data_IF_005878424129
#
_entry.id   IF_005878424129
#
_cell.length_a   1.000
_cell.length_b   1.000
_cell.length_c   1.000
_cell.angle_alpha   90.00
_cell.angle_beta   90.00
_cell.angle_gamma   90.00
#
_symmetry.space_group_name_H-M   'P 1'
#
loop_
_entity.id
_entity.type
_entity.pdbx_description
1 polymer ?
#
# COMPACT_ATOMS: atom_id res chain seq x y z
N UNK A 1 22.77 -17.74 -21.15
CA UNK A 1 24.12 -18.95 -21.78
C UNK A 1 25.15 -19.13 -20.65
N UNK A 2 26.06 -18.43 -20.12
CA UNK A 2 27.38 -19.45 -19.73
C UNK A 2 26.61 -20.28 -19.01
N UNK A 3 25.63 -20.08 -17.72
CA UNK A 3 25.49 -20.98 -16.81
C UNK A 3 24.91 -22.18 -18.02
N UNK A 4 24.21 -22.64 -19.10
CA UNK A 4 23.83 -23.71 -20.21
C UNK A 4 25.40 -24.30 -20.53
N UNK A 5 26.10 -23.64 -20.98
CA UNK A 5 27.60 -23.95 -21.56
C UNK A 5 28.24 -24.76 -20.27
N UNK A 6 28.83 -23.74 -19.14
CA UNK A 6 28.98 -24.40 -17.62
C UNK A 6 28.15 -25.79 -17.67
N UNK A 7 26.86 -26.10 -17.59
CA UNK A 7 26.29 -27.57 -17.25
C UNK A 7 26.28 -28.22 -18.19
N UNK A 8 26.74 -27.73 -19.64
CA UNK A 8 27.41 -28.99 -20.47
C UNK A 8 28.67 -29.49 -20.42
N UNK A 9 29.60 -29.01 -19.40
CA UNK A 9 31.29 -29.11 -18.80
C UNK A 9 31.93 -27.93 -20.48
N UNK A 10 31.46 -27.14 -20.82
CA UNK A 10 32.11 -26.77 -22.26
C UNK A 10 32.81 -25.64 -22.29
N UNK A 11 33.78 -25.25 -22.87
CA UNK A 11 34.75 -23.89 -22.30
C UNK A 11 33.96 -23.30 -23.91
N UNK A 12 34.35 -21.71 -23.42
CA UNK A 12 34.03 -20.65 -24.56
C UNK A 12 34.71 -21.33 -26.01
N UNK A 13 35.96 -21.61 -25.89
CA UNK A 13 36.38 -22.09 -27.11
C UNK A 13 35.36 -23.07 -28.04
N UNK A 14 35.06 -24.39 -26.92
CA UNK A 14 33.96 -25.61 -27.60
C UNK A 14 33.28 -24.99 -28.20
N UNK A 15 32.25 -23.65 -27.20
CA UNK A 15 30.63 -23.63 -27.99
C UNK A 15 31.52 -22.65 -29.28
N UNK A 16 32.07 -21.67 -29.47
CA UNK A 16 32.58 -20.71 -30.28
C UNK A 16 32.51 -21.86 -31.99
N UNK A 17 33.61 -22.89 -31.57
CA UNK A 17 33.97 -24.09 -32.36
C UNK A 17 32.51 -24.77 -33.08
N UNK A 18 31.21 -25.09 -32.30
CA UNK A 18 30.02 -25.47 -32.54
C UNK A 18 29.16 -24.49 -32.77
N UNK A 19 29.65 -23.33 -32.89
CA UNK A 19 28.79 -22.53 -33.89
C UNK A 19 29.45 -21.22 -34.42
N UNK A 20 30.55 -21.70 -35.11
CA UNK A 20 31.60 -21.09 -36.09
C UNK A 20 31.72 -19.62 -36.00
N UNK A 21 31.74 -19.53 -34.63
CA UNK A 21 32.26 -18.25 -34.48
C UNK A 21 33.66 -17.86 -33.48
N UNK A 22 34.03 -17.07 -33.60
CA UNK A 22 35.05 -16.41 -32.34
C UNK A 22 35.22 -17.00 -30.97
N UNK A 23 35.92 -17.39 -30.03
CA UNK A 23 36.03 -17.30 -28.45
C UNK A 23 35.76 -15.91 -28.00
N UNK A 24 36.51 -15.14 -28.84
CA UNK A 24 36.30 -13.18 -28.31
C UNK A 24 34.74 -13.02 -28.41
N UNK A 25 33.78 -13.35 -29.49
CA UNK A 25 32.83 -13.24 -29.44
C UNK A 25 32.31 -13.66 -28.56
N UNK A 26 31.50 -15.00 -28.86
CA UNK A 26 30.99 -15.39 -27.36
C UNK A 26 31.08 -14.88 -26.22
N UNK A 27 32.76 -14.69 -25.80
CA UNK A 27 33.00 -14.04 -24.39
C UNK A 27 32.58 -12.31 -24.35
N UNK A 28 32.01 -11.70 -25.51
CA UNK A 28 31.77 -10.60 -25.01
C UNK A 28 30.10 -10.82 -25.30
N UNK A 29 29.30 -11.42 -25.81
CA UNK A 29 27.86 -12.52 -25.80
C UNK A 29 27.53 -12.62 -24.34
N UNK A 30 28.38 -13.48 -24.00
CA UNK A 30 28.64 -14.36 -22.21
C UNK A 30 28.37 -12.31 -21.34
N UNK A 31 29.00 -11.72 -21.82
CA UNK A 31 29.48 -10.69 -21.03
C UNK A 31 28.71 -10.15 -21.22
N UNK A 32 27.82 -9.70 -21.99
CA UNK A 32 26.76 -8.95 -22.24
C UNK A 32 26.87 -7.33 -23.19
N UNK A 33 28.27 -7.51 -23.59
CA UNK A 33 28.94 -6.07 -24.15
C UNK A 33 28.52 -5.92 -25.51
N UNK A 34 28.17 -7.60 -26.40
CA UNK A 34 27.45 -7.84 -27.67
C UNK A 34 26.35 -8.49 -27.76
N UNK A 35 25.67 -8.37 -28.54
CA UNK A 35 23.85 -8.74 -28.85
C UNK A 35 24.24 -9.21 -30.78
N UNK A 36 24.32 -10.94 -30.83
CA UNK A 36 24.36 -10.96 -32.07
C UNK A 36 23.24 -10.96 -32.97
N UNK A 37 23.06 -11.39 -34.02
CA UNK A 37 22.31 -11.62 -34.84
C UNK A 37 21.72 -12.67 -34.37
N UNK A 38 20.28 -12.18 -34.83
CA UNK A 38 19.09 -13.94 -34.61
C UNK A 38 19.68 -14.63 -35.10
N UNK A 39 20.58 -15.02 -36.41
CA UNK A 39 20.79 -15.95 -37.02
C UNK A 39 22.34 -16.70 -36.24
N UNK A 40 22.72 -15.74 -35.45
CA UNK A 40 24.00 -16.75 -34.75
C UNK A 40 23.28 -17.24 -33.04
N UNK A 41 22.55 -16.32 -33.01
CA UNK A 41 21.57 -16.27 -31.37
C UNK A 41 21.16 -18.09 -31.63
N UNK A 42 20.17 -18.20 -32.99
CA UNK A 42 19.46 -19.15 -33.09
C UNK A 42 20.61 -20.55 -32.89
N UNK A 43 21.94 -20.55 -33.71
CA UNK A 43 22.86 -21.57 -33.37
C UNK A 43 23.25 -22.10 -32.23
N UNK A 44 23.44 -20.97 -31.37
CA UNK A 44 23.87 -21.30 -30.36
C UNK A 44 23.06 -21.90 -29.28
N UNK A 45 21.73 -21.53 -29.18
CA UNK A 45 20.70 -22.11 -28.39
C UNK A 45 20.43 -23.63 -29.18
N UNK A 46 20.79 -23.53 -30.32
CA UNK A 46 20.16 -25.45 -30.85
C UNK A 46 21.37 -25.95 -30.06
N UNK A 47 23.01 -25.36 -30.36
CA UNK A 47 23.92 -25.94 -30.49
C UNK A 47 23.98 -26.57 -28.43
N UNK A 48 23.40 -25.88 -27.67
CA UNK A 48 23.34 -25.63 -26.37
C UNK A 48 22.28 -26.87 -25.54
N UNK A 49 21.18 -27.11 -27.09
CA UNK A 49 20.34 -28.08 -26.59
C UNK A 49 19.44 -27.19 -25.73
N UNK A 50 19.16 -25.56 -26.26
CA UNK A 50 18.64 -25.17 -25.02
C UNK A 50 16.97 -24.93 -25.79
N UNK A 51 15.96 -26.28 -25.02
CA UNK A 51 14.94 -26.57 -25.79
C UNK A 51 13.87 -25.41 -25.89
N UNK A 52 14.48 -23.87 -25.90
CA UNK A 52 13.94 -22.91 -24.80
C UNK A 52 13.71 -22.01 -26.10
N UNK A 53 13.71 -22.45 -27.10
CA UNK A 53 13.82 -21.07 -28.20
C UNK A 53 13.69 -21.90 -29.29
N UNK A 54 13.26 -23.37 -29.65
CA UNK A 54 12.35 -24.20 -30.58
C UNK A 54 11.43 -23.49 -31.75
N UNK A 55 10.78 -22.76 -30.61
CA UNK A 55 9.31 -22.77 -31.24
C UNK A 55 9.72 -20.59 -31.49
N UNK A 56 9.06 -20.29 -32.99
CA UNK A 56 8.88 -19.31 -33.58
C UNK A 56 7.95 -18.58 -32.86
N UNK A 57 7.13 -19.11 -31.85
CA UNK A 57 5.78 -18.52 -31.01
C UNK A 57 6.12 -17.64 -30.01
N UNK A 58 7.36 -16.82 -29.87
CA UNK A 58 8.00 -16.64 -28.39
C UNK A 58 7.55 -14.83 -28.28
N UNK A 59 7.05 -14.53 -29.13
CA UNK A 59 6.60 -12.75 -29.28
C UNK A 59 5.14 -12.99 -28.31
N UNK A 60 4.39 -13.65 -28.56
CA UNK A 60 2.96 -13.73 -27.74
C UNK A 60 3.45 -13.16 -25.66
N UNK A 61 4.21 -13.81 -25.54
CA UNK A 61 4.86 -14.37 -23.93
C UNK A 61 4.74 -12.41 -23.63
N UNK A 62 5.64 -12.05 -24.08
CA UNK A 62 6.71 -11.04 -23.69
C UNK A 62 5.13 -10.00 -23.49
N UNK A 63 4.60 -9.59 -24.76
CA UNK A 63 2.90 -9.24 -24.99
C UNK A 63 2.27 -9.13 -24.03
N UNK A 64 2.15 -10.51 -23.49
CA UNK A 64 0.61 -11.02 -22.66
C UNK A 64 1.15 -10.39 -21.17
N UNK A 65 2.78 -10.75 -20.68
CA UNK A 65 3.06 -10.00 -19.62
C UNK A 65 3.03 -8.50 -19.63
N UNK A 66 3.21 -8.10 -20.99
CA UNK A 66 2.67 -6.62 -20.67
C UNK A 66 1.33 -6.01 -20.37
N UNK A 67 0.79 -6.87 -21.28
CA UNK A 67 -0.76 -6.52 -21.32
C UNK A 67 -1.25 -6.66 -19.84
N UNK A 68 -0.53 -7.60 -19.46
CA UNK A 68 -1.44 -8.26 -17.28
C UNK A 68 -0.38 -7.11 -16.96
N UNK A 69 0.97 -6.52 -17.23
CA UNK A 69 1.35 -5.41 -16.34
C UNK A 69 0.57 -4.09 -16.48
N UNK A 70 0.26 -4.14 -17.68
CA UNK A 70 -1.13 -2.59 -18.61
C UNK A 70 -1.99 -2.82 -17.10
N UNK A 71 -2.81 -3.62 -17.07
CA UNK A 71 -4.12 -4.03 -16.77
C UNK A 71 -3.95 -4.32 -14.67
N UNK A 72 -3.38 -4.63 -14.59
CA UNK A 72 -2.80 -4.15 -13.36
C UNK A 72 -2.38 -2.75 -12.86
N UNK A 73 -1.56 -2.01 -13.66
CA UNK A 73 -1.27 -0.59 -13.68
C UNK A 73 -2.16 0.09 -13.61
N UNK A 74 -3.43 -0.47 -14.72
CA UNK A 74 -5.18 0.36 -14.85
C UNK A 74 -6.31 0.08 -13.85
N UNK A 75 -5.40 -0.71 -12.78
CA UNK A 75 -6.33 -1.59 -11.26
C UNK A 75 -7.73 -2.31 -12.54
N UNK A 76 -7.35 -2.78 -13.64
CA UNK A 76 -8.66 -3.59 -14.44
C UNK A 76 -8.65 -5.08 -13.56
N UNK A 77 -8.81 -5.16 -12.39
CA UNK A 77 -9.49 -6.33 -11.49
C UNK A 77 -9.67 -7.55 -12.39
N UNK A 78 -10.75 -7.27 -13.15
CA UNK A 78 -11.65 -8.34 -14.15
C UNK A 78 -10.34 -8.79 -15.06
N UNK A 79 -9.41 -7.88 -16.01
CA UNK A 79 -8.39 -8.23 -16.87
C UNK A 79 -7.58 -8.87 -16.27
N UNK A 80 -6.84 -8.17 -15.53
CA UNK A 80 -5.44 -8.86 -15.04
C UNK A 80 -5.40 -10.07 -14.33
N UNK A 81 -6.66 -10.41 -13.21
CA UNK A 81 -7.17 -11.72 -13.09
C UNK A 81 -7.30 -13.04 -14.07
N UNK A 82 -7.99 -12.05 -15.13
CA UNK A 82 -7.75 -12.96 -16.45
C UNK A 82 -6.48 -13.72 -16.84
N UNK A 83 -5.59 -12.85 -17.19
CA UNK A 83 -4.20 -13.00 -17.47
C UNK A 83 -3.07 -13.98 -16.34
N UNK A 84 -3.64 -13.09 -15.17
CA UNK A 84 -2.92 -14.15 -14.23
C UNK A 84 -2.98 -15.75 -14.67
N UNK A 85 -4.63 -16.16 -13.84
CA UNK A 85 -4.70 -17.25 -14.58
C UNK A 85 -4.30 -18.11 -16.01
N UNK A 86 -4.25 -17.34 -17.33
CA UNK A 86 -3.76 -17.74 -18.38
C UNK A 86 -2.47 -18.24 -18.27
N UNK A 87 -1.52 -17.10 -17.15
CA UNK A 87 -0.20 -17.13 -17.22
C UNK A 87 0.51 -18.28 -16.55
N UNK A 88 0.05 -18.49 -15.41
CA UNK A 88 0.01 -19.42 -14.71
C UNK A 88 0.03 -20.89 -15.46
N UNK A 89 -0.36 -21.05 -16.71
CA UNK A 89 -0.83 -22.38 -17.04
C UNK A 89 1.00 -22.53 -18.02
N UNK A 90 1.56 -21.29 -18.35
CA UNK A 90 2.57 -21.46 -18.95
C UNK A 90 3.56 -21.92 -18.24
N UNK A 91 4.93 -22.36 -18.38
CA UNK A 91 5.87 -22.58 -17.63
C UNK A 91 7.17 -21.67 -18.40
N UNK A 92 6.83 -20.43 -17.34
CA UNK A 92 7.98 -19.32 -17.53
C UNK A 92 8.95 -19.86 -16.75
N UNK A 93 10.13 -19.91 -17.72
CA UNK A 93 10.87 -20.88 -17.27
C UNK A 93 12.22 -20.56 -17.88
N UNK A 94 12.58 -19.78 -19.13
CA UNK A 94 13.86 -19.67 -19.38
C UNK A 94 14.72 -18.35 -19.51
N UNK A 95 14.03 -17.45 -19.60
CA UNK A 95 14.19 -15.97 -20.32
C UNK A 95 14.13 -15.13 -18.71
N UNK A 96 15.26 -14.43 -18.59
CA UNK A 96 15.76 -13.58 -17.24
C UNK A 96 14.63 -12.52 -17.50
N UNK A 97 14.36 -11.09 -18.49
CA UNK A 97 13.84 -10.27 -18.39
C UNK A 97 11.95 -10.70 -18.38
N UNK A 98 12.12 -11.89 -18.81
CA UNK A 98 10.90 -12.43 -18.77
C UNK A 98 10.07 -12.55 -17.60
N UNK A 99 11.30 -13.26 -16.91
CA UNK A 99 11.36 -13.96 -15.12
C UNK A 99 11.12 -13.13 -14.41
N UNK A 100 11.43 -11.83 -14.57
CA UNK A 100 11.67 -10.16 -14.20
C UNK A 100 10.53 -9.69 -13.88
N UNK A 101 10.11 -9.39 -14.97
CA UNK A 101 8.51 -8.76 -15.26
C UNK A 101 7.67 -9.81 -14.84
N UNK A 102 7.29 -11.14 -15.11
CA UNK A 102 6.54 -12.29 -14.58
C UNK A 102 6.92 -11.99 -12.94
N UNK A 103 7.69 -11.87 -12.46
CA UNK A 103 7.92 -11.66 -10.73
C UNK A 103 7.59 -10.31 -10.53
N UNK A 104 8.01 -9.35 -11.33
CA UNK A 104 6.80 -8.31 -10.74
C UNK A 104 5.30 -7.99 -11.07
N UNK A 105 4.90 -8.72 -11.76
CA UNK A 105 3.50 -8.28 -12.31
C UNK A 105 2.55 -9.84 -10.87
N UNK A 106 3.29 -10.58 -10.49
CA UNK A 106 3.02 -11.41 -9.46
C UNK A 106 2.70 -10.36 -7.87
N UNK A 107 3.74 -9.98 -7.78
CA UNK A 107 4.02 -9.33 -6.72
C UNK A 107 3.01 -7.95 -6.90
N UNK A 108 2.87 -6.99 -8.01
CA UNK A 108 1.82 -6.20 -7.98
C UNK A 108 0.52 -6.71 -8.31
N UNK A 109 0.09 -8.13 -8.28
CA UNK A 109 -0.95 -8.40 -8.39
C UNK A 109 -1.54 -8.51 -6.92
N UNK A 110 -0.52 -8.99 -6.10
CA UNK A 110 -1.01 -9.70 -5.13
C UNK A 110 -1.11 -8.16 -4.18
N UNK A 111 -0.17 -6.95 -4.68
CA UNK A 111 -0.16 -5.41 -4.08
C UNK A 111 -2.00 -4.76 -4.27
N UNK A 112 -2.11 -5.34 -5.23
CA UNK A 112 -3.77 -4.81 -5.72
C UNK A 112 -4.46 -5.08 -4.92
N UNK A 113 -4.27 -6.05 -4.38
CA UNK A 113 -5.16 -6.63 -3.39
C UNK A 113 -5.04 -6.89 -2.22
N UNK A 114 -4.34 -6.05 -2.07
CA UNK A 114 -4.02 -5.81 -0.36
C UNK A 114 -3.69 -6.74 -0.14
N UNK A 115 -3.32 -7.96 -0.65
CA UNK A 115 -2.30 -9.60 0.15
C UNK A 115 -0.92 -9.32 0.27
N UNK A 116 -0.27 -8.44 1.58
CA UNK A 116 0.55 -8.14 1.87
C UNK A 116 1.42 -9.37 2.20
N UNK A 117 1.38 -10.53 2.72
CA UNK A 117 1.40 -11.53 3.06
C UNK A 117 1.81 -12.47 1.90
N UNK A 118 1.13 -12.14 0.75
CA UNK A 118 1.33 -13.04 -0.72
C UNK A 118 2.28 -12.73 -1.35
N UNK A 119 2.40 -11.22 -1.46
CA UNK A 119 3.44 -10.36 -1.81
C UNK A 119 4.49 -10.72 -1.43
N UNK A 120 4.98 -10.49 -0.31
CA UNK A 120 6.27 -10.69 0.34
C UNK A 120 7.03 -12.32 0.14
N UNK A 121 6.35 -13.27 -0.69
CA UNK A 121 6.80 -14.10 -1.51
C UNK A 121 7.96 -13.66 -2.84
N UNK A 122 7.39 -12.74 -3.16
CA UNK A 122 8.02 -12.37 -4.26
C UNK A 122 9.04 -11.08 -4.23
N UNK A 123 9.16 -11.08 -3.05
CA UNK A 123 9.64 -9.61 -2.29
C UNK A 123 11.68 -9.50 -3.01
N UNK A 124 11.88 -10.99 -2.30
CA UNK A 124 13.60 -11.31 -2.61
C UNK A 124 13.72 -11.06 -4.48
N UNK A 125 12.89 -11.73 -4.98
CA UNK A 125 13.47 -11.60 -6.45
C UNK A 125 13.14 -10.65 -6.83
N UNK A 126 11.91 -9.35 -6.49
CA UNK A 126 11.39 -8.38 -7.11
C UNK A 126 12.85 -7.23 -6.65
N UNK A 127 13.47 -7.49 -5.77
CA UNK A 127 14.13 -6.49 -4.93
C UNK A 127 15.88 -6.81 -6.21
N UNK A 128 16.11 -7.98 -5.94
CA UNK A 128 17.23 -8.80 -6.92
C UNK A 128 17.25 -8.23 -8.04
N UNK A 129 15.85 -8.18 -8.94
CA UNK A 129 15.99 -7.42 -10.44
C UNK A 129 16.01 -6.19 -10.20
N UNK A 130 15.28 -5.57 -9.36
CA UNK A 130 15.67 -3.89 -9.21
C UNK A 130 17.47 -3.75 -8.81
N UNK A 131 18.12 -4.42 -8.54
CA UNK A 131 19.31 -3.71 -8.17
C UNK A 131 20.09 -4.12 -9.96
N UNK A 132 19.58 -5.32 -10.26
CA UNK A 132 20.20 -5.81 -11.59
C UNK A 132 19.58 -4.87 -12.87
N UNK A 133 19.32 -4.49 -13.20
CA UNK A 133 18.15 -3.64 -14.37
C UNK A 133 18.24 -2.05 -14.09
N UNK A 134 18.46 -2.11 -16.25
CA UNK A 134 18.92 -0.67 -15.83
C UNK A 134 18.02 0.46 -15.11
N UNK A 135 18.22 1.19 -15.17
CA UNK A 135 17.31 2.86 -14.12
C UNK A 135 16.24 2.98 -14.79
N UNK A 136 15.99 2.55 -15.95
CA UNK A 136 14.73 2.74 -16.89
C UNK A 136 13.76 1.84 -16.14
N UNK A 137 14.94 0.50 -16.15
CA UNK A 137 13.47 -0.52 -16.44
C UNK A 137 13.27 -1.37 -14.50
N UNK A 138 14.59 -0.80 -14.03
CA UNK A 138 14.20 -1.28 -12.50
C UNK A 138 13.01 -0.14 -11.60
N UNK A 139 12.96 1.07 -12.42
CA UNK A 139 12.34 2.27 -11.86
C UNK A 139 10.31 1.62 -11.61
N UNK A 140 10.21 0.56 -12.25
CA UNK A 140 8.50 0.14 -11.70
C UNK A 140 8.78 -1.12 -11.13
N UNK A 141 9.71 -1.51 -10.75
CA UNK A 141 10.41 -2.71 -8.98
C UNK A 141 10.22 -1.50 -8.05
N UNK A 142 11.01 -0.29 -7.92
CA UNK A 142 11.45 0.27 -6.90
C UNK A 142 9.91 1.00 -6.12
N UNK A 143 9.67 1.54 -7.53
CA UNK A 143 7.79 2.09 -7.24
C UNK A 143 6.99 1.11 -6.53
N UNK A 144 6.95 -0.62 -6.94
CA UNK A 144 5.92 -1.50 -6.31
C UNK A 144 7.00 -2.06 -5.12
N UNK A 145 8.35 -1.87 -4.91
CA UNK A 145 8.13 -2.20 -3.42
C UNK A 145 7.91 -1.53 -2.85
N UNK A 146 8.41 0.50 -2.96
CA UNK A 146 7.73 1.03 -2.09
C UNK A 146 6.43 1.32 -1.76
N UNK A 147 5.41 0.90 -2.64
CA UNK A 147 3.84 0.20 -2.45
C UNK A 147 3.58 -0.56 -1.21
N UNK A 148 4.55 -1.77 -1.51
CA UNK A 148 4.32 -3.24 -0.39
C UNK A 148 4.85 -2.35 0.76
N UNK A 149 5.69 -1.58 1.20
CA UNK A 149 6.51 -1.21 2.43
C UNK A 149 4.97 0.20 3.06
N UNK A 150 4.83 0.23 2.10
CA UNK A 150 3.41 1.69 2.08
C UNK A 150 1.96 0.95 2.73
N UNK A 151 1.59 -0.29 2.18
CA UNK A 151 0.95 -1.13 2.71
C UNK A 151 1.14 -1.98 4.15
N UNK A 152 2.34 -1.98 4.46
CA UNK A 152 2.83 -2.09 5.54
C UNK A 152 2.91 -1.13 6.99
N UNK A 153 2.57 -0.65 6.78
CA UNK A 153 2.56 0.78 7.60
C UNK A 153 3.79 1.51 7.76
N UNK A 154 5.33 0.68 6.86
CA UNK A 154 6.10 0.91 7.01
C UNK A 154 6.67 2.65 5.97
N UNK A 155 5.99 3.66 6.76
CA UNK A 155 6.47 5.19 6.05
C UNK A 155 7.31 5.14 5.65
N UNK A 156 8.41 5.43 6.47
CA UNK A 156 10.26 5.64 6.42
C UNK A 156 10.60 4.63 5.00
N UNK A 157 10.12 3.24 4.96
CA UNK A 157 10.74 2.63 4.13
C UNK A 157 10.69 3.03 2.60
N UNK A 158 8.47 3.05 2.69
CA UNK A 158 8.03 3.36 1.58
C UNK A 158 8.64 4.84 1.02
N UNK A 159 8.76 5.92 1.51
CA UNK A 159 9.56 6.97 1.33
C UNK A 159 10.89 7.02 0.75
N UNK A 160 11.55 6.05 1.28
CA UNK A 160 13.24 5.78 1.12
C UNK A 160 13.16 5.28 -0.49
N UNK A 161 12.23 4.59 -0.98
CA UNK A 161 12.20 3.75 -2.05
C UNK A 161 11.27 5.10 -3.31
N UNK A 162 10.28 5.52 -2.76
CA UNK A 162 9.69 6.57 -3.86
C UNK A 162 10.45 7.70 -4.07
N UNK A 163 11.69 7.73 -2.75
CA UNK A 163 12.54 9.15 -3.32
C UNK A 163 13.40 8.42 -4.42
N UNK A 164 13.83 7.59 -4.37
CA UNK A 164 15.04 6.43 -5.11
C UNK A 164 14.49 6.81 -6.36
N UNK A 165 13.10 5.91 -6.92
CA UNK A 165 12.78 6.13 -7.82
C UNK A 165 12.47 7.29 -8.79
N UNK A 166 12.38 8.57 -7.86
CA UNK A 166 12.31 9.97 -8.39
C UNK A 166 13.88 10.03 -8.60
N UNK A 167 14.74 10.47 -8.23
CA UNK A 167 16.03 10.48 -8.46
C UNK A 167 16.72 9.92 -9.67
N UNK A 168 16.21 8.71 -9.60
CA UNK A 168 16.15 7.60 -10.42
C UNK A 168 16.01 8.19 -12.17
N UNK A 169 14.73 8.38 -12.35
CA UNK A 169 13.96 8.89 -13.54
C UNK A 169 12.72 9.89 -13.33
N UNK A 170 13.55 11.39 -13.11
CA UNK A 170 12.63 12.71 -12.89
C UNK A 170 11.29 12.44 -13.81
N UNK A 171 11.86 12.59 -15.28
CA UNK A 171 11.04 12.91 -16.27
C UNK A 171 9.87 11.74 -16.09
N UNK A 172 10.08 10.92 -15.56
CA UNK A 172 8.93 9.43 -15.77
C UNK A 172 8.03 9.95 -14.47
N UNK A 173 8.66 10.67 -13.39
CA UNK A 173 7.69 10.41 -11.91
C UNK A 173 6.75 12.05 -12.35
N UNK A 174 7.16 12.71 -13.19
CA UNK A 174 6.23 13.66 -13.44
C UNK A 174 4.93 13.27 -14.41
N UNK A 175 5.12 12.24 -14.97
CA UNK A 175 4.15 11.59 -16.27
C UNK A 175 3.83 10.25 -15.44
N UNK A 176 4.06 10.02 -14.22
CA UNK A 176 3.40 8.62 -14.21
C UNK A 176 2.52 8.58 -12.45
N UNK A 177 1.05 8.72 -13.24
CA UNK A 177 0.37 9.32 -11.99
C UNK A 177 0.07 8.14 -10.77
N UNK A 178 0.71 6.90 -10.75
CA UNK A 178 0.75 5.73 -10.00
C UNK A 178 1.38 6.10 -9.00
N UNK A 179 2.86 6.45 -9.18
CA UNK A 179 3.75 7.16 -7.91
C UNK A 179 2.88 8.84 -7.28
N UNK A 180 2.59 9.54 -8.21
CA UNK A 180 1.75 10.85 -7.38
C UNK A 180 0.76 9.82 -6.72
N UNK A 181 -0.06 8.92 -7.01
CA UNK A 181 -0.95 8.85 -5.82
C UNK A 181 -0.71 8.03 -5.23
N UNK A 182 0.66 7.14 -4.83
CA UNK A 182 1.30 6.13 -3.67
C UNK A 182 2.03 7.45 -2.98
N UNK A 183 2.79 8.76 -3.40
CA UNK A 183 2.81 9.44 -2.34
C UNK A 183 1.54 10.32 -1.95
N UNK A 184 0.20 10.38 -2.34
CA UNK A 184 -0.53 10.89 -1.86
C UNK A 184 -1.07 10.20 -0.74
N UNK A 185 -1.10 8.86 -0.90
CA UNK A 185 -1.52 7.58 0.43
C UNK A 185 -0.57 8.76 1.39
N UNK A 186 1.02 8.25 1.08
CA UNK A 186 1.76 8.18 2.14
C UNK A 186 1.82 9.61 3.02
N UNK A 187 1.73 10.41 2.36
CA UNK A 187 1.39 12.18 3.08
C UNK A 187 -0.11 12.12 3.85
N UNK A 188 -0.79 11.49 3.12
CA UNK A 188 -2.34 11.64 4.00
C UNK A 188 -2.07 10.60 4.93
N UNK A 189 -0.95 9.40 5.20
CA UNK A 189 -0.65 8.71 6.37
C UNK A 189 -0.05 9.79 7.40
N UNK A 190 1.09 10.72 7.14
CA UNK A 190 1.73 11.00 8.14
C UNK A 190 1.20 12.53 8.35
N UNK A 191 -0.04 13.00 8.02
CA UNK A 191 -0.87 13.79 8.18
C UNK A 191 -1.14 15.18 7.33
N UNK A 192 0.60 14.82 6.28
CA UNK A 192 0.36 16.25 5.29
C UNK A 192 -0.87 16.29 4.44
N UNK A 193 -1.67 16.88 4.50
CA UNK A 193 -2.86 17.06 3.99
C UNK A 193 -3.23 17.68 2.37
N UNK A 194 -1.82 18.66 2.26
CA UNK A 194 -1.79 19.57 1.93
C UNK A 194 -0.72 18.75 0.41
N UNK A 195 0.08 18.18 0.58
CA UNK A 195 1.23 17.76 0.06
C UNK A 195 0.29 15.98 -0.59
N UNK A 196 -0.64 15.49 0.12
CA UNK A 196 -1.24 14.51 -0.11
C UNK A 196 -2.35 15.20 -1.59
N UNK A 197 -2.70 16.19 -1.34
CA UNK A 197 -3.97 16.78 -2.07
C UNK A 197 -3.53 17.31 -3.35
N UNK A 198 -1.92 17.86 -3.38
CA UNK A 198 -1.44 18.31 -4.61
C UNK A 198 -1.13 17.03 -5.39
N UNK A 199 -0.62 16.00 -4.79
CA UNK A 199 -0.53 14.80 -5.35
C UNK A 199 -1.49 14.33 -6.05
N UNK A 200 -2.69 14.19 -5.47
CA UNK A 200 -3.92 13.28 -5.47
C UNK A 200 -4.01 14.28 -7.20
N UNK A 201 -3.85 15.25 -6.83
CA UNK A 201 -4.74 16.28 -7.75
C UNK A 201 -3.80 15.91 -8.89
N UNK A 202 -2.36 16.13 -9.08
CA UNK A 202 -1.26 15.76 -10.12
C UNK A 202 -2.00 14.51 -10.65
N UNK A 203 -1.84 13.21 -9.62
CA UNK A 203 -2.74 11.60 -10.42
C UNK A 203 -3.65 11.88 -11.20
N UNK A 204 -4.62 12.65 -10.71
CA UNK A 204 -6.24 12.44 -10.93
C UNK A 204 -5.72 12.76 -12.71
N UNK A 205 -5.19 14.19 -12.49
CA UNK A 205 -5.18 14.76 -14.19
C UNK A 205 -4.33 14.05 -14.96
N UNK A 206 -3.24 13.03 -14.70
CA UNK A 206 -2.73 12.26 -15.61
C UNK A 206 -3.78 10.74 -16.12
N UNK A 207 -4.62 10.45 -14.93
CA UNK A 207 -5.38 9.45 -14.97
C UNK A 207 -6.39 10.01 -15.68
N UNK A 208 -7.27 11.01 -15.66
CA UNK A 208 -7.97 11.55 -16.62
C UNK A 208 -7.72 11.99 -18.11
N UNK A 209 -6.54 12.05 -18.66
CA UNK A 209 -6.00 12.20 -19.60
C UNK A 209 -5.66 10.64 -20.49
N UNK A 210 -5.97 9.70 -19.72
CA UNK A 210 -5.40 8.59 -19.89
C UNK A 210 -6.64 7.37 -20.14
N UNK A 211 -7.95 8.32 -19.49
CA UNK A 211 -9.34 7.68 -19.11
C UNK A 211 -9.40 6.25 -18.25
N UNK A 212 -8.38 6.44 -17.32
CA UNK A 212 -8.34 5.43 -16.22
C UNK A 212 -9.62 5.65 -14.86
N UNK A 213 -10.55 4.93 -15.31
CA UNK A 213 -11.21 5.30 -14.34
C UNK A 213 -11.19 4.27 -13.01
N UNK A 214 -10.64 3.57 -12.68
CA UNK A 214 -10.64 3.53 -11.51
C UNK A 214 -9.33 3.84 -10.78
N UNK A 215 -8.02 4.15 -11.09
CA UNK A 215 -7.76 5.19 -10.53
C UNK A 215 -7.58 6.80 -10.17
N UNK A 216 -8.87 7.49 -10.95
CA UNK A 216 -9.56 8.54 -11.05
C UNK A 216 -10.37 8.54 -9.63
N UNK A 217 -11.08 7.49 -9.63
CA UNK A 217 -11.77 7.27 -8.13
C UNK A 217 -10.63 7.33 -6.83
N UNK A 218 -9.79 6.10 -7.16
CA UNK A 218 -8.69 6.37 -5.59
C UNK A 218 -7.87 7.90 -5.61
N UNK A 219 -7.89 8.45 -6.85
CA UNK A 219 -7.14 9.63 -6.75
C UNK A 219 -8.12 10.88 -5.73
N UNK A 220 -9.62 10.69 -6.35
CA UNK A 220 -11.02 11.52 -5.54
C UNK A 220 -11.04 10.95 -4.15
N UNK A 221 -11.08 9.35 -3.95
CA UNK A 221 -11.33 9.66 -2.86
C UNK A 221 -9.75 10.02 -1.72
N UNK A 222 -9.09 9.53 -2.25
CA UNK A 222 -7.75 10.73 -1.76
C UNK A 222 -7.94 12.14 -0.79
N UNK A 223 -8.52 12.99 -2.40
CA UNK A 223 -9.10 13.92 -1.82
C UNK A 223 -10.33 14.41 -1.05
N UNK A 224 -11.05 13.67 -1.07
CA UNK A 224 -12.48 13.64 -0.55
C UNK A 224 -11.68 13.13 1.14
N UNK A 225 -10.69 11.97 1.85
CA UNK A 225 -10.34 11.74 2.95
C UNK A 225 -9.79 13.02 3.27
N UNK A 226 -8.84 13.81 2.54
CA UNK A 226 -8.20 14.93 3.08
C UNK A 226 -8.87 16.15 3.46
N UNK A 227 -10.26 16.47 2.53
CA UNK A 227 -11.14 17.26 2.98
C UNK A 227 -11.98 16.80 4.55
N UNK A 228 -12.18 15.49 4.36
CA UNK A 228 -12.94 14.94 6.14
C UNK A 228 -11.94 15.71 7.08
N UNK A 229 -10.53 15.38 6.53
CA UNK A 229 -9.59 15.68 7.78
C UNK A 229 -9.27 17.53 8.06
N UNK A 230 -9.95 18.11 6.76
CA UNK A 230 -9.47 19.41 7.19
C UNK A 230 -10.35 20.33 7.97
N UNK A 231 -12.06 19.80 8.63
CA UNK A 231 -12.58 20.33 8.84
C UNK A 231 -13.11 21.57 8.29
N UNK A 232 -12.59 22.07 7.10
CA UNK A 232 -12.32 23.49 6.46
C UNK A 232 -13.51 23.47 5.40
N UNK A 233 -14.15 22.68 4.74
CA UNK A 233 -14.66 22.69 4.10
C UNK A 233 -16.42 21.94 3.87
N UNK A 234 -17.74 22.28 3.18
CA UNK A 234 -19.04 22.27 3.86
C UNK A 234 -19.10 20.52 3.73
N UNK A 235 -19.23 19.87 4.90
CA UNK A 235 -19.14 18.49 5.12
C UNK A 235 -20.46 17.95 4.02
N UNK A 236 -21.57 18.63 3.91
CA UNK A 236 -23.03 18.35 3.55
C UNK A 236 -22.11 18.26 1.44
N UNK A 237 -21.41 19.18 1.01
CA UNK A 237 -20.98 18.68 -0.29
C UNK A 237 -20.18 17.37 -0.74
N UNK A 238 -19.44 17.25 0.61
CA UNK A 238 -18.61 15.95 0.63
C UNK A 238 -19.12 14.61 0.31
N UNK A 239 -20.43 14.63 1.32
CA UNK A 239 -21.64 13.70 1.90
C UNK A 239 -22.25 13.24 0.25
N UNK A 240 -22.84 14.59 -0.15
CA UNK A 240 -23.16 14.82 -1.64
C UNK A 240 -22.39 13.60 -2.56
N UNK A 241 -21.18 14.37 -2.55
CA UNK A 241 -20.17 13.18 -3.48
C UNK A 241 -19.75 11.72 -3.51
N UNK A 242 -19.80 11.39 -2.54
CA UNK A 242 -19.82 10.37 -2.30
C UNK A 242 -20.86 9.49 -2.41
N UNK A 243 -22.14 9.96 -2.14
CA UNK A 243 -22.97 9.09 -2.61
C UNK A 243 -23.43 9.24 -4.32
N UNK A 244 -22.85 10.14 -5.02
CA UNK A 244 -22.96 10.51 -6.65
C UNK A 244 -21.84 9.35 -6.95
N UNK A 245 -20.91 9.09 -5.92
CA UNK A 245 -19.84 7.93 -6.22
C UNK A 245 -20.41 6.29 -6.59
N UNK A 246 -21.66 6.48 -5.28
CA UNK A 246 -21.81 5.20 -5.20
C UNK A 246 -22.54 4.92 -5.82
N UNK A 247 -23.98 5.69 -6.52
CA UNK A 247 -24.76 5.66 -7.44
C UNK A 247 -24.22 5.46 -9.09
N UNK A 248 -23.21 6.14 -9.21
CA UNK A 248 -22.41 6.21 -10.30
C UNK A 248 -21.11 4.61 -11.26
N UNK A 249 -20.94 4.59 -9.46
CA UNK A 249 -19.29 3.52 -9.71
C UNK A 249 -19.62 2.08 -9.28
N UNK A 250 -19.94 1.41 -9.69
CA UNK A 250 -19.30 0.02 -9.28
C UNK A 250 -17.86 -0.55 -9.20
N UNK A 251 -17.63 -0.59 -7.92
CA UNK A 251 -16.31 -0.75 -7.85
C UNK A 251 -15.71 -1.26 -6.23
N UNK A 252 -14.72 -2.46 -6.77
CA UNK A 252 -14.21 -3.18 -5.33
C UNK A 252 -14.25 -1.86 -4.15
N UNK A 253 -14.20 -0.83 -3.82
CA UNK A 253 -13.95 0.13 -3.08
C UNK A 253 -15.10 0.56 -2.66
N UNK A 254 -15.95 0.27 -3.03
CA UNK A 254 -17.60 0.37 -2.42
C UNK A 254 -17.51 0.01 -0.93
N UNK A 255 -17.67 -0.51 -0.25
CA UNK A 255 -16.74 -0.25 1.20
C UNK A 255 -16.21 0.28 2.18
N UNK A 256 -14.81 0.72 1.27
CA UNK A 256 -14.19 2.20 1.50
C UNK A 256 -15.52 3.31 1.52
N UNK A 257 -15.80 3.60 0.72
CA UNK A 257 -16.72 4.48 0.43
C UNK A 257 -17.37 4.68 2.09
N UNK A 258 -18.58 3.19 1.74
CA UNK A 258 -19.43 3.80 3.09
C UNK A 258 -18.31 3.95 4.53
N UNK A 259 -17.29 3.43 4.28
CA UNK A 259 -16.48 3.91 5.19
C UNK A 259 -16.50 5.62 5.56
N UNK A 260 -16.23 6.03 4.45
CA UNK A 260 -15.79 7.42 3.86
C UNK A 260 -17.28 8.72 4.51
N UNK A 261 -18.47 7.69 3.82
CA UNK A 261 -19.89 8.42 4.16
C UNK A 261 -20.08 7.87 5.72
N UNK A 262 -19.66 7.16 6.72
CA UNK A 262 -19.37 7.15 7.82
C UNK A 262 -19.17 8.43 8.95
N UNK A 263 -17.67 8.63 7.90
CA UNK A 263 -16.58 9.54 8.90
C UNK A 263 -17.62 10.75 8.44
N UNK A 264 -18.22 11.17 7.29
CA UNK A 264 -18.89 12.46 7.10
C UNK A 264 -19.50 12.51 8.18
N UNK A 265 -21.19 11.70 8.08
CA UNK A 265 -22.01 11.86 9.08
C UNK A 265 -21.38 11.82 10.15
N UNK A 266 -20.84 11.31 10.88
CA UNK A 266 -20.23 11.11 12.17
C UNK A 266 -19.49 13.22 12.14
N UNK A 267 -18.77 13.50 11.55
CA UNK A 267 -18.67 15.26 11.75
C UNK A 267 -19.76 15.98 11.28
N UNK A 268 -20.53 15.58 10.83
CA UNK A 268 -21.80 16.14 10.80
C UNK A 268 -22.89 16.14 12.03
N UNK A 269 -22.36 15.36 12.88
CA UNK A 269 -22.87 14.89 14.17
C UNK A 269 -24.22 13.81 14.02
N UNK A 270 -24.01 13.32 12.78
CA UNK A 270 -25.22 12.40 12.65
C UNK A 270 -24.80 11.16 12.73
N UNK A 271 -25.24 10.51 14.03
CA UNK A 271 -24.30 9.09 14.66
C UNK A 271 -25.53 8.17 13.61
N UNK A 272 -26.27 8.45 13.68
CA UNK A 272 -27.18 7.64 13.23
C UNK A 272 -26.96 6.91 11.85
N UNK A 273 -26.43 7.76 10.94
CA UNK A 273 -26.25 6.94 9.87
C UNK A 273 -24.49 7.47 9.74
N UNK A 274 -23.78 7.87 10.52
CA UNK A 274 -22.68 7.31 10.45
C UNK A 274 -22.60 5.57 11.10
N UNK A 275 -23.16 5.40 11.97
CA UNK A 275 -23.37 4.09 12.25
C UNK A 275 -23.83 2.84 11.40
N UNK A 276 -24.95 3.28 10.52
CA UNK A 276 -25.98 2.75 9.45
C UNK A 276 -24.97 2.78 8.66
N UNK A 277 -23.88 3.72 7.87
CA UNK A 277 -23.16 3.36 6.82
C UNK A 277 -21.76 2.46 7.25
N UNK A 278 -21.58 2.52 8.40
CA UNK A 278 -20.23 2.07 9.03
C UNK A 278 -20.63 0.32 8.76
N UNK A 279 -21.96 -0.21 9.74
CA UNK A 279 -22.47 -1.39 9.89
C UNK A 279 -22.27 -1.95 7.91
N UNK A 280 -23.01 -1.26 6.85
CA UNK A 280 -23.07 -1.81 6.10
C UNK A 280 -21.72 -1.68 5.66
N UNK A 281 -20.49 -0.61 5.61
CA UNK A 281 -18.88 -0.95 5.11
C UNK A 281 -18.32 -2.60 5.86
N UNK A 282 -18.57 -2.64 6.93
CA UNK A 282 -18.03 -4.09 8.03
C UNK A 282 -18.74 -5.58 7.27
N UNK A 283 -20.29 -5.15 6.87
CA UNK A 283 -21.03 -6.53 6.85
C UNK A 283 -20.27 -7.30 5.12
N UNK A 284 -20.15 -6.70 4.36
CA UNK A 284 -19.51 -6.32 3.10
C UNK A 284 -17.70 -6.63 2.93
N UNK A 285 -17.17 -5.84 3.90
CA UNK A 285 -15.93 -6.40 3.44
C UNK A 285 -15.12 -7.17 4.13
N UNK A 286 -14.12 -8.32 3.26
CA UNK A 286 -13.83 -9.61 3.39
C UNK A 286 -12.19 -9.35 3.74
N UNK A 287 -11.51 -7.94 3.54
CA UNK A 287 -10.04 -7.61 4.18
C UNK A 287 -10.51 -7.11 5.49
N UNK A 288 -9.43 -8.26 6.59
CA UNK A 288 -9.58 -8.78 7.79
C UNK A 288 -9.23 -7.05 8.26
N UNK A 289 -7.71 -6.44 7.51
CA UNK A 289 -7.58 -5.01 8.31
C UNK A 289 -8.47 -4.19 7.87
N UNK A 290 -9.11 -4.13 6.85
CA UNK A 290 -9.88 -2.88 6.40
C UNK A 290 -11.74 -3.09 7.63
N UNK A 291 -11.57 -4.61 7.53
CA UNK A 291 -12.89 -4.65 8.49
C UNK A 291 -12.60 -4.44 9.97
N UNK A 292 -11.57 -4.24 10.64
CA UNK A 292 -10.93 -3.70 12.03
C UNK A 292 -10.68 -2.64 11.98
N UNK A 293 -10.50 -1.81 10.82
CA UNK A 293 -10.57 -0.63 11.03
C UNK A 293 -12.21 0.08 11.31
N UNK A 294 -12.72 -0.39 10.15
CA UNK A 294 -14.52 -0.50 10.44
C UNK A 294 -15.05 -0.29 11.49
N UNK A 295 -14.76 -1.34 12.44
CA UNK A 295 -15.05 -2.05 13.91
C UNK A 295 -14.13 -1.29 15.00
N UNK A 296 -13.48 -0.49 14.96
CA UNK A 296 -12.92 0.47 15.72
C UNK A 296 -13.24 1.76 15.49
N UNK A 297 -13.54 2.31 14.42
CA UNK A 297 -14.26 3.27 14.18
C UNK A 297 -15.78 3.53 14.84
N UNK A 298 -16.69 2.07 14.41
CA UNK A 298 -17.95 2.03 15.42
C UNK A 298 -18.02 1.98 16.91
N UNK A 299 -16.73 1.31 17.57
CA UNK A 299 -16.97 1.13 18.34
C UNK A 299 -16.20 2.70 19.46
N UNK A 300 -15.57 3.50 18.50
CA UNK A 300 -15.11 4.53 19.06
C UNK A 300 -16.31 5.92 19.07
N UNK A 301 -17.74 5.22 17.95
CA UNK A 301 -18.84 6.05 18.24
C UNK A 301 -19.83 5.58 19.33
N UNK A 302 -20.04 4.49 19.43
CA UNK A 302 -20.46 3.85 20.45
C UNK A 302 -20.27 4.57 21.71
N UNK A 303 -18.68 4.95 22.05
CA UNK A 303 -18.16 5.31 23.52
C UNK A 303 -18.23 6.88 23.15
N UNK A 304 -18.50 7.55 22.83
CA UNK A 304 -18.69 8.66 22.47
C UNK A 304 -20.30 9.05 22.66
N UNK A 305 -21.70 7.75 22.16
CA UNK A 305 -22.57 8.07 22.98
C UNK A 305 -23.25 7.16 24.54
N UNK A 306 -21.68 7.10 24.75
CA UNK A 306 -21.74 6.45 26.24
C UNK A 306 -22.77 5.27 26.40
N UNK A 307 -22.60 4.44 25.18
CA UNK A 307 -23.18 3.02 24.81
C UNK A 307 -22.11 2.24 25.54
N UNK A 308 -21.48 1.78 26.46
CA UNK A 308 -20.31 1.21 27.52
C UNK A 308 -20.44 -0.21 26.90
N UNK A 309 -21.66 -0.92 26.88
CA UNK A 309 -21.69 -1.99 26.54
C UNK A 309 -21.38 -2.24 25.03
N UNK A 310 -22.18 -1.53 24.12
CA UNK A 310 -21.82 -2.08 22.56
C UNK A 310 -20.78 -1.34 22.31
N UNK A 311 -19.50 -0.14 22.93
CA UNK A 311 -18.66 -0.08 23.07
C UNK A 311 -17.60 -1.37 22.73
N UNK A 312 -17.79 -1.81 24.00
CA UNK A 312 -16.58 -3.02 24.82
C UNK A 312 -17.01 -3.98 23.92
N UNK A 313 -18.40 -4.79 23.95
CA UNK A 313 -18.64 -5.62 22.76
C UNK A 313 -18.02 -5.75 21.28
N UNK A 314 -18.33 -4.24 20.58
CA UNK A 314 -17.52 -4.36 19.66
C UNK A 314 -16.01 -4.31 19.80
N UNK A 315 -15.34 -3.81 20.45
CA UNK A 315 -13.94 -3.61 21.05
C UNK A 315 -13.29 -5.09 21.08
N UNK A 316 -14.14 -6.18 21.33
CA UNK A 316 -13.61 -7.53 21.69
C UNK A 316 -14.00 -8.52 20.31
N UNK A 317 -15.00 -7.64 19.61
CA UNK A 317 -15.44 -8.58 18.02
C UNK A 317 -13.93 -7.92 17.50
N UNK A 318 -13.48 -6.81 17.58
CA UNK A 318 -12.69 -6.07 16.35
C UNK A 318 -11.36 -7.28 17.19
N UNK A 319 -10.77 -7.45 18.03
CA UNK A 319 -9.87 -7.86 19.03
C UNK A 319 -9.40 -9.46 18.04
N UNK A 320 -10.71 -10.02 18.03
CA UNK A 320 -11.27 -11.78 17.67
C UNK A 320 -10.40 -11.61 16.70
N UNK A 321 -10.38 -10.62 15.34
CA UNK A 321 -10.24 -10.66 14.01
C UNK A 321 -9.37 -9.70 13.49
N UNK A 322 -9.00 -9.56 14.58
CA UNK A 322 -7.36 -8.50 14.20
C UNK A 322 -5.93 -9.12 14.21
N UNK A 323 -5.74 -8.76 12.82
CA UNK A 323 -3.71 -9.45 13.29
C UNK A 323 -2.75 -8.42 13.05
N UNK A 324 -3.34 -7.12 13.09
CA UNK A 324 -2.57 -5.71 13.34
C UNK A 324 -2.76 -4.90 14.35
N UNK A 325 -1.26 -5.19 14.72
CA UNK A 325 -0.67 -4.16 16.08
C UNK A 325 -0.97 -2.87 16.60
N UNK A 326 -1.07 -2.21 15.19
CA UNK A 326 -1.51 -0.77 14.95
C UNK A 326 -3.44 -0.94 15.94
N UNK A 327 -4.00 -1.48 15.22
CA UNK A 327 -5.44 -1.62 15.83
C UNK A 327 -5.76 -2.70 17.34
N UNK A 328 -4.86 -3.42 17.90
CA UNK A 328 -4.59 -3.64 18.75
C UNK A 328 -4.27 -2.77 19.83
N UNK A 329 -3.12 -1.81 19.53
CA UNK A 329 -3.23 -0.47 20.94
C UNK A 329 -4.37 -0.02 20.55
N UNK A 330 -4.68 0.63 19.42
CA UNK A 330 -6.17 1.72 19.60
C UNK A 330 -7.11 0.81 20.07
N UNK A 331 -7.38 -0.31 20.05
CA UNK A 331 -8.39 -1.21 21.27
C UNK A 331 -7.80 -0.78 22.54
N UNK A 332 -6.89 -1.37 22.79
CA UNK A 332 -6.05 -1.00 24.26
C UNK A 332 -5.94 0.59 24.54
N UNK A 333 -6.37 1.67 23.68
CA UNK A 333 -6.62 2.89 24.34
C UNK A 333 -7.67 3.07 24.54
N UNK A 334 -8.62 2.85 23.51
CA UNK A 334 -10.10 3.14 23.80
C UNK A 334 -10.76 2.22 24.65
N UNK A 335 -10.23 0.90 24.96
CA UNK A 335 -10.66 0.30 26.30
C UNK A 335 -10.13 0.56 27.55
N UNK A 336 -9.05 1.12 27.87
CA UNK A 336 -9.12 1.90 28.81
C UNK A 336 -9.62 3.13 28.83
N UNK A 337 -10.16 3.82 28.68
CA UNK A 337 -10.76 5.11 28.60
C UNK A 337 -11.92 4.67 28.88
N UNK A 338 -13.04 3.84 28.23
CA UNK A 338 -13.80 3.19 28.75
C UNK A 338 -14.01 3.02 29.80
N UNK A 339 -13.56 1.87 30.15
CA UNK A 339 -12.94 1.21 31.63
C UNK A 339 -12.90 2.18 32.77
N UNK A 340 -12.25 3.73 32.37
CA UNK A 340 -11.33 4.20 33.74
C UNK A 340 -10.01 3.69 33.98
N UNK A 341 -9.36 2.88 33.25
CA UNK A 341 -7.92 2.58 33.76
C UNK A 341 -7.09 3.44 32.95
N UNK A 342 -7.48 4.61 32.50
CA UNK A 342 -6.39 5.20 31.84
C UNK A 342 -5.65 6.16 32.29
N UNK A 343 -6.07 6.37 33.68
CA UNK A 343 -5.25 6.98 34.77
C UNK A 343 -4.21 6.16 35.61
N UNK A 344 -4.18 5.10 35.38
CA UNK A 344 -3.29 4.12 36.00
C UNK A 344 -1.88 4.01 35.61
N UNK A 345 -0.61 3.44 36.56
CA UNK A 345 1.20 3.66 35.79
C UNK A 345 1.18 3.01 34.83
N UNK A 346 0.35 1.79 35.09
CA UNK A 346 0.67 0.26 33.94
C UNK A 346 0.01 0.89 32.21
N UNK A 347 -0.84 1.73 32.69
CA UNK A 347 -1.96 2.46 31.43
C UNK A 347 -0.44 3.67 30.89
N UNK A 348 -0.10 4.08 31.28
CA UNK A 348 0.61 5.42 30.97
C UNK A 348 2.14 4.71 30.31
N UNK A 349 2.81 3.86 30.88
CA UNK A 349 4.16 2.95 31.05
C UNK A 349 3.59 2.94 29.39
N UNK A 350 2.63 1.78 29.12
CA UNK A 350 2.58 0.83 27.78
C UNK A 350 2.33 1.88 26.84
N UNK A 351 1.39 3.15 26.78
CA UNK A 351 1.44 4.01 26.21
C UNK A 351 2.99 4.54 25.76
N UNK A 352 3.60 5.56 26.54
CA UNK A 352 4.80 6.09 26.43
C UNK A 352 5.87 4.91 26.14
N UNK A 353 6.34 3.72 26.70
CA UNK A 353 7.14 3.04 26.15
C UNK A 353 7.13 1.88 25.37
N UNK A 354 5.65 1.21 24.97
CA UNK A 354 5.52 0.55 23.47
C UNK A 354 4.61 1.11 22.37
N UNK A 355 3.66 1.87 22.77
CA UNK A 355 2.54 2.77 21.65
C UNK A 355 3.34 3.41 21.44
N UNK A 356 3.80 4.36 21.14
CA UNK A 356 4.28 5.68 20.72
C UNK A 356 5.78 5.43 20.38
N UNK A 357 6.38 4.51 20.51
CA UNK A 357 7.72 4.20 19.70
C UNK A 357 7.70 3.14 18.50
N UNK A 358 6.40 2.45 19.11
CA UNK A 358 6.03 1.65 17.78
C UNK A 358 5.28 2.58 16.65
N UNK A 359 5.12 3.60 16.61
CA UNK A 359 4.71 4.25 15.27
C UNK A 359 6.04 5.10 15.09
N UNK A 360 6.40 5.81 15.96
CA UNK A 360 7.59 6.36 15.71
C UNK A 360 8.61 5.79 14.75
N UNK A 361 8.68 4.34 15.17
CA UNK A 361 9.52 3.48 14.88
C UNK A 361 9.34 2.87 13.25
N UNK A 362 8.04 3.07 12.66
CA UNK A 362 6.94 2.74 11.53
C UNK A 362 7.00 4.20 10.62
N UNK A 363 7.25 5.49 11.45
CA UNK A 363 7.46 6.52 10.69
C UNK A 363 6.00 7.10 10.38
N UNK A 364 4.92 6.79 11.54
CA UNK A 364 3.63 6.99 11.25
C UNK A 364 2.99 8.32 12.46
N UNK A 365 3.46 9.72 12.16
CA UNK A 365 3.32 10.49 12.62
C UNK A 365 2.07 11.13 13.21
N UNK A 366 1.00 10.71 12.34
CA UNK A 366 -0.44 11.42 12.64
C UNK A 366 -0.55 10.14 13.96
N UNK A 367 -0.46 8.89 14.30
CA UNK A 367 -0.67 8.09 14.98
C UNK A 367 -0.05 8.16 16.45
N UNK A 368 1.17 8.48 15.84
CA UNK A 368 2.13 9.05 17.40
C UNK A 368 1.72 10.22 17.76
N UNK A 369 1.11 10.99 17.06
CA UNK A 369 0.66 12.43 17.66
C UNK A 369 -0.73 12.20 18.65
N UNK A 370 -1.65 11.08 17.87
CA UNK A 370 -2.21 10.81 18.32
C UNK A 370 -2.50 10.27 19.95
N UNK A 371 -1.55 9.53 20.32
CA UNK A 371 -0.82 9.10 21.01
C UNK A 371 -0.33 9.81 22.53
N UNK A 372 0.57 10.99 21.82
CA UNK A 372 0.22 11.69 22.73
C UNK A 372 -1.03 12.97 22.99
N UNK A 373 -1.75 12.94 22.17
CA UNK A 373 -3.06 13.71 22.84
C UNK A 373 -3.52 13.10 23.68
N UNK A 374 -3.54 12.08 23.48
CA UNK A 374 -4.45 11.04 25.06
C UNK A 374 -3.16 11.15 25.75
N UNK A 375 -2.23 10.60 26.38
CA UNK A 375 -1.06 11.02 27.60
C UNK A 375 -1.62 12.35 27.48
N UNK A 376 -1.38 13.47 26.86
CA UNK A 376 -1.10 14.91 27.41
C UNK A 376 -2.60 15.08 27.86
N UNK A 377 -3.76 14.66 27.76
CA UNK A 377 -5.36 14.60 28.65
C UNK A 377 -5.01 14.05 29.38
N UNK A 378 -5.20 12.52 29.74
CA UNK A 378 -4.75 11.73 30.74
C UNK A 378 -3.78 12.65 31.92
N UNK A 379 -2.60 12.63 31.42
CA UNK A 379 -1.91 13.69 32.39
C UNK A 379 -2.56 14.80 33.41
N UNK A 380 -2.86 15.57 32.39
CA UNK A 380 -3.93 16.66 32.95
C UNK A 380 -4.87 16.26 33.53
N UNK A 381 -5.62 15.42 33.56
CA UNK A 381 -7.20 14.92 34.32
C UNK A 381 -6.61 14.48 35.81
N UNK A 382 -5.45 13.76 35.81
CA UNK A 382 -4.27 13.18 37.24
C UNK A 382 -3.13 14.13 37.48
N UNK A 383 -3.84 15.64 37.52
CA UNK A 383 -3.37 17.03 37.35
C UNK A 383 -1.38 16.53 37.58
N UNK A 384 -0.72 16.30 36.40
CA UNK A 384 0.56 15.77 36.05
C UNK A 384 0.47 16.98 35.05
N UNK A 385 0.65 18.45 35.51
CA UNK A 385 0.41 19.64 34.75
C UNK A 385 1.46 19.93 33.58
N UNK A 386 2.91 19.17 34.32
CA UNK A 386 4.24 19.13 33.56
C UNK A 386 4.35 18.46 32.66
N UNK A 387 3.91 17.28 33.01
CA UNK A 387 4.16 15.79 31.79
C UNK A 387 2.83 16.28 30.88
N UNK A 388 1.83 16.76 31.07
CA UNK A 388 1.05 17.45 30.04
C UNK A 388 1.31 17.91 29.21
N UNK A 389 2.11 19.37 29.98
CA UNK A 389 2.66 20.03 28.79
C UNK A 389 3.69 19.96 28.31
N UNK A 390 4.66 18.53 28.34
CA UNK A 390 5.72 18.26 27.48
C UNK A 390 4.79 17.51 26.15
N UNK A 391 3.39 16.46 26.60
CA UNK A 391 2.76 15.94 25.68
C UNK A 391 2.20 16.87 24.55
N UNK A 392 1.56 18.34 25.28
CA UNK A 392 1.32 18.93 24.32
C UNK A 392 2.48 20.14 23.27
N UNK A 393 3.23 20.34 23.90
CA UNK A 393 4.16 20.92 23.45
C UNK A 393 4.64 19.83 21.60
N UNK A 394 4.49 18.88 22.12
CA UNK A 394 4.53 18.19 21.03
C UNK A 394 3.18 17.51 20.06
N UNK A 395 2.31 17.16 20.20
CA UNK A 395 0.95 17.99 19.71
C UNK A 395 -0.42 18.58 20.39
N UNK A 396 -0.49 19.13 19.93
CA UNK A 396 -1.89 20.69 21.14
C UNK A 396 -2.76 20.15 21.28
N UNK A 397 -3.53 18.67 21.06
CA UNK A 397 -4.75 18.57 21.32
C UNK A 397 -5.36 17.73 20.08
N UNK A 398 -6.46 17.19 20.20
CA UNK A 398 -7.44 16.46 19.62
C UNK A 398 -8.45 16.90 20.27
N UNK A 399 -9.94 17.75 19.63
CA UNK A 399 -10.82 17.61 20.52
C UNK A 399 -11.63 17.03 20.65
N UNK A 400 -11.98 15.74 19.64
CA UNK A 400 -12.83 14.62 20.00
C UNK A 400 -12.06 13.43 20.83
N UNK A 401 -10.72 13.51 21.32
CA UNK A 401 -9.93 12.69 22.47
C UNK A 401 -10.57 13.35 23.99
N UNK A 402 -10.30 14.76 23.69
CA UNK A 402 -10.49 15.63 24.77
C UNK A 402 -11.69 15.23 25.24
N UNK A 403 -13.20 15.58 24.06
CA UNK A 403 -14.40 15.37 24.76
C UNK A 403 -14.95 13.72 24.90
N UNK A 404 -14.09 12.94 24.67
CA UNK A 404 -13.96 11.34 24.84
C UNK A 404 -13.78 11.48 26.34
N UNK A 405 -12.56 11.90 26.75
CA UNK A 405 -11.98 11.94 27.93
C UNK A 405 -12.67 12.75 28.92
N UNK A 406 -13.35 13.70 28.80
CA UNK A 406 -14.58 14.55 29.45
C UNK A 406 -15.52 13.67 29.64
N UNK A 407 -16.23 12.49 28.68
CA UNK A 407 -17.18 11.94 29.01
C UNK A 407 -16.71 10.81 30.23
N UNK A 408 -15.85 10.20 29.99
CA UNK A 408 -15.17 8.86 30.68
C UNK A 408 -14.04 9.66 31.70
N UNK A 409 -14.35 10.85 32.25
CA UNK A 409 -13.50 10.99 33.87
C UNK A 409 -12.98 9.84 34.60
N UNK A 410 -11.84 10.13 34.88
CA UNK A 410 -10.70 9.35 35.73
C UNK A 410 -11.47 9.01 37.13
N UNK A 411 -11.92 7.68 37.48
CA UNK A 411 -12.38 7.05 38.48
C UNK A 411 -11.48 7.28 39.72
#
# INVERSE_FOLDING_TARGET
>A
MCKYRKKLNWTQGELAKKVNTSTSMISKIESGKYHPPEKLMSKILKVLNIKELTYPEYHPLIAQLTSWQQSIVQRNYATANKHYKELQKFPISYFYNQLALYSLCNFQQELIYFRTDQASKFLEDVQKYADTLSPVNNYPYIKAIGLYYLLLDQLKDAFTYFNVAIKMNPDLFEKDGEIHLYYAFAYDKIGQALDSTTHATTALSIFQSKLNQPNILLSRIVKIKNTLRSQNQPIQETIQELHDILDNYTSIHTNYIYYLLSIAYFQNNDFEHALKYNKKAIRHEKISALKVRYIFFIAYVYALLKDDEMALTVIEGGISINKDKKYEYFFYLLKGIIQGTHGTEAYRQKVAEEIIPYFQLKGNMLEKNYCHAILGDVYYHIQFYKEAANQYYIYPGNSYISELLTKYPQK
#
